data_IF_407971482099
#
_entry.id   IF_407971482099
#
_cell.length_a   1.000
_cell.length_b   1.000
_cell.length_c   1.000
_cell.angle_alpha   90.00
_cell.angle_beta   90.00
_cell.angle_gamma   90.00
#
_symmetry.space_group_name_H-M   'P 1'
#
loop_
_entity.id
_entity.type
_entity.pdbx_description
1 polymer ?
#
# COMPACT_ATOMS: atom_id res chain seq x y z
N UNK A 1 -0.35 4.95 22.92
CA UNK A 1 -1.54 6.55 22.39
C UNK A 1 -2.39 6.21 20.95
N UNK A 2 -1.42 6.34 19.91
CA UNK A 2 -1.97 5.89 18.41
C UNK A 2 -2.66 5.05 18.64
N UNK A 3 -2.31 3.25 19.13
CA UNK A 3 -2.81 2.03 19.10
C UNK A 3 -3.68 1.59 19.58
N UNK A 4 -3.81 2.30 20.82
CA UNK A 4 -4.97 2.23 21.78
C UNK A 4 -6.34 3.08 21.08
N UNK A 5 -6.22 4.37 20.58
CA UNK A 5 -6.95 5.20 20.08
C UNK A 5 -7.64 4.63 19.11
N UNK A 6 -6.42 3.79 18.20
CA UNK A 6 -6.78 3.09 16.92
C UNK A 6 -7.90 1.69 17.04
N UNK A 7 -7.54 1.01 17.77
CA UNK A 7 -8.45 0.26 18.61
C UNK A 7 -9.45 0.34 18.45
N UNK A 8 -9.65 1.34 19.36
CA UNK A 8 -10.86 1.91 19.57
C UNK A 8 -12.13 2.28 19.00
N UNK A 9 -11.65 2.91 17.93
CA UNK A 9 -12.18 2.98 16.73
C UNK A 9 -12.79 2.40 15.39
N UNK A 10 -11.60 1.54 15.52
CA UNK A 10 -11.73 0.11 14.60
C UNK A 10 -13.38 -0.51 14.99
N UNK A 11 -13.06 -0.93 16.38
CA UNK A 11 -14.03 -2.04 16.92
C UNK A 11 -15.10 -1.25 16.99
N UNK A 12 -15.44 0.28 16.97
CA UNK A 12 -16.47 0.99 16.49
C UNK A 12 -17.29 0.81 15.46
N UNK A 13 -16.35 0.54 14.27
CA UNK A 13 -16.79 0.30 13.15
C UNK A 13 -16.97 -1.48 12.78
N UNK A 14 -16.26 -2.14 13.51
CA UNK A 14 -16.61 -3.30 13.30
C UNK A 14 -18.15 -3.52 14.13
N UNK A 15 -18.39 -3.25 14.34
CA UNK A 15 -19.82 -3.18 15.11
C UNK A 15 -21.15 -2.96 14.16
N UNK A 16 -20.40 -1.89 13.52
CA UNK A 16 -21.72 -1.00 12.48
C UNK A 16 -21.71 -1.95 10.87
N UNK A 17 -20.41 -3.23 10.69
CA UNK A 17 -20.27 -3.32 9.17
C UNK A 17 -20.18 -4.95 9.33
N UNK A 18 -21.33 -5.28 8.09
CA UNK A 18 -21.07 -6.76 7.98
C UNK A 18 -20.12 -7.02 6.97
N UNK A 19 -19.10 -8.07 7.06
CA UNK A 19 -18.68 -8.45 6.08
C UNK A 19 -18.19 -9.98 5.55
N UNK A 20 -19.55 -10.06 5.99
CA UNK A 20 -20.07 -12.03 5.59
C UNK A 20 -20.11 -12.21 4.71
N UNK A 21 -20.27 -11.16 3.67
CA UNK A 21 -20.24 -11.58 2.19
C UNK A 21 -19.45 -10.67 1.32
N UNK A 22 -18.21 -10.37 2.18
CA UNK A 22 -16.98 -10.17 1.40
C UNK A 22 -16.11 -11.00 1.09
N UNK A 23 -15.28 -10.74 -0.60
CA UNK A 23 -13.99 -11.49 -1.00
C UNK A 23 -13.28 -11.16 -0.08
N UNK A 24 -12.12 -12.12 -0.18
CA UNK A 24 -10.62 -12.06 1.26
C UNK A 24 -10.17 -10.88 0.78
N UNK A 25 -9.82 -10.29 -0.39
CA UNK A 25 -9.40 -8.84 -0.78
C UNK A 25 -9.76 -7.79 0.05
N UNK A 26 -11.88 -7.62 0.58
CA UNK A 26 -12.09 -6.87 0.59
C UNK A 26 -12.50 -6.95 2.42
N UNK A 27 -12.26 -8.28 2.75
CA UNK A 27 -12.27 -8.38 4.14
C UNK A 27 -10.73 -7.57 5.25
N UNK A 28 -10.08 -7.38 3.93
CA UNK A 28 -8.93 -6.51 4.30
C UNK A 28 -9.66 -4.60 4.50
N UNK A 29 -10.65 -4.35 4.95
CA UNK A 29 -11.40 -3.19 4.61
C UNK A 29 -10.58 -2.54 6.26
N UNK A 30 -10.51 -3.03 7.26
CA UNK A 30 -9.93 -2.64 8.63
C UNK A 30 -8.55 -2.00 8.81
N UNK A 31 -7.75 -2.51 7.61
CA UNK A 31 -6.32 -2.24 7.44
C UNK A 31 -6.19 -1.17 6.59
N UNK A 32 -7.20 -0.89 5.27
CA UNK A 32 -7.83 0.44 4.59
C UNK A 32 -8.07 1.58 5.54
N UNK A 33 -8.96 1.19 5.88
CA UNK A 33 -9.26 2.31 7.27
C UNK A 33 -8.16 2.86 8.34
N UNK A 34 -7.66 1.63 8.73
CA UNK A 34 -6.62 1.89 9.56
C UNK A 34 -5.23 3.11 8.87
N UNK A 35 -5.09 2.53 7.47
CA UNK A 35 -3.97 3.70 6.98
C UNK A 35 -4.52 5.39 6.85
N UNK A 36 -5.86 5.47 6.34
CA UNK A 36 -6.48 6.88 6.51
C UNK A 36 -6.49 7.72 7.88
N UNK A 37 -6.80 6.54 8.75
CA UNK A 37 -6.92 7.06 10.19
C UNK A 37 -5.49 7.47 10.83
N UNK A 38 -4.32 7.14 10.60
CA UNK A 38 -3.11 7.13 10.76
C UNK A 38 -3.12 8.45 10.19
N UNK A 39 -3.33 9.22 9.03
CA UNK A 39 -2.90 10.60 8.40
C UNK A 39 -3.96 11.70 9.61
N UNK A 40 -4.94 11.51 9.73
CA UNK A 40 -5.42 11.79 11.19
C UNK A 40 -5.27 12.07 12.12
N UNK A 41 -4.26 11.10 12.77
CA UNK A 41 -4.02 11.09 14.02
C UNK A 41 -2.69 11.95 14.27
N UNK A 42 -1.74 11.87 12.79
CA UNK A 42 -0.47 12.52 13.23
C UNK A 42 -0.97 13.77 12.76
N UNK A 43 -2.17 14.31 12.23
CA UNK A 43 -2.41 15.49 11.62
C UNK A 43 -3.05 16.09 13.07
N UNK A 44 -3.59 15.74 14.07
CA UNK A 44 -4.68 16.09 14.97
C UNK A 44 -3.21 16.13 16.27
N UNK A 45 -2.38 15.10 16.50
CA UNK A 45 -1.25 15.22 17.50
C UNK A 45 -0.14 16.15 16.88
N UNK A 46 -0.64 17.04 15.60
CA UNK A 46 0.97 17.57 15.42
C UNK A 46 2.45 16.86 15.75
N UNK A 47 2.36 15.82 15.31
CA UNK A 47 3.69 15.11 15.14
C UNK A 47 4.63 15.91 13.65
N UNK A 48 5.57 16.13 14.14
CA UNK A 48 6.53 16.29 13.02
C UNK A 48 6.99 14.75 12.51
N UNK A 49 6.68 14.88 11.02
CA UNK A 49 7.47 14.17 10.01
C UNK A 49 7.91 14.16 9.05
N UNK A 50 8.53 13.33 8.35
CA UNK A 50 9.41 13.89 6.79
C UNK A 50 8.71 12.24 6.38
N UNK A 51 8.50 12.86 5.13
CA UNK A 51 8.13 11.91 3.98
C UNK A 51 9.94 11.28 3.53
N UNK A 52 9.48 10.09 3.11
CA UNK A 52 10.37 9.67 2.47
C UNK A 52 10.00 8.61 0.89
N UNK A 53 11.10 8.95 -0.35
CA UNK A 53 10.50 8.14 -0.83
C UNK A 53 10.31 6.21 -1.07
N UNK A 54 9.18 5.82 -1.43
CA UNK A 54 8.92 4.45 -1.43
C UNK A 54 10.46 3.37 -2.32
N UNK A 55 10.93 3.18 -1.01
CA UNK A 55 11.83 1.78 -2.38
C UNK A 55 11.96 0.41 -2.01
N UNK A 56 12.02 -0.21 -3.29
CA UNK A 56 11.43 -1.58 -3.47
C UNK A 56 13.17 -2.34 -2.87
N UNK A 57 12.87 -3.18 -1.80
CA UNK A 57 14.05 -3.65 -1.02
C UNK A 57 14.21 -5.57 -1.27
N UNK A 58 13.59 -5.51 -2.47
CA UNK A 58 13.63 -6.84 -3.50
C UNK A 58 15.16 -7.02 -4.70
N UNK A 59 15.44 -8.01 -4.91
CA UNK A 59 16.20 -8.24 -5.93
C UNK A 59 15.70 -7.44 -7.14
N UNK A 60 16.23 -6.76 -7.66
CA UNK A 60 15.76 -6.08 -8.65
C UNK A 60 16.92 -6.61 -9.97
N UNK A 61 16.27 -7.41 -10.77
CA UNK A 61 17.06 -7.42 -12.08
C UNK A 61 17.38 -6.56 -13.30
N UNK A 62 18.27 -5.48 -12.68
CA UNK A 62 18.52 -4.83 -13.60
C UNK A 62 18.85 -4.54 -14.94
N UNK A 63 19.66 -5.54 -15.08
CA UNK A 63 20.15 -5.93 -16.47
C UNK A 63 18.83 -6.61 -17.48
N UNK A 64 17.88 -7.33 -16.88
CA UNK A 64 16.66 -7.70 -17.61
C UNK A 64 16.28 -6.40 -18.02
N UNK A 65 15.44 -5.99 -16.71
CA UNK A 65 14.91 -4.12 -17.16
C UNK A 65 15.73 -3.33 -18.32
N UNK A 66 16.56 -3.04 -18.34
CA UNK A 66 17.74 -2.34 -19.20
C UNK A 66 17.74 -2.94 -20.30
N UNK A 67 18.25 -4.32 -20.42
CA UNK A 67 17.70 -4.96 -21.79
C UNK A 67 16.62 -4.92 -22.62
N UNK A 68 15.12 -5.21 -21.51
CA UNK A 68 13.83 -5.12 -22.01
C UNK A 68 13.69 -3.93 -22.57
N UNK A 69 13.78 -2.69 -21.54
CA UNK A 69 13.42 -1.21 -22.00
C UNK A 69 14.51 -0.77 -23.34
N UNK A 70 15.45 -1.00 -23.62
CA UNK A 70 16.57 -0.99 -24.65
C UNK A 70 15.66 -1.59 -25.99
N UNK A 71 15.34 -2.91 -25.78
CA UNK A 71 14.43 -3.52 -26.67
C UNK A 71 13.48 -3.46 -27.39
N UNK A 72 12.14 -2.56 -26.00
CA UNK A 72 11.02 -1.66 -26.56
C UNK A 72 11.13 -0.80 -27.06
N UNK A 73 12.29 0.02 -26.60
CA UNK A 73 12.68 1.15 -27.35
C UNK A 73 12.72 1.39 -28.72
N UNK A 74 13.14 0.63 -29.23
CA UNK A 74 13.64 0.22 -30.69
C UNK A 74 12.90 -0.64 -31.71
N UNK A 75 11.84 -1.72 -30.99
CA UNK A 75 10.93 -1.98 -31.72
C UNK A 75 9.48 -1.86 -31.87
N UNK A 76 9.25 -1.25 -30.58
CA UNK A 76 8.23 -0.82 -30.33
C UNK A 76 7.54 -2.15 -29.68
N UNK A 77 7.68 -3.27 -29.38
CA UNK A 77 6.74 -4.51 -28.58
C UNK A 77 7.31 -4.88 -27.96
N UNK A 78 6.72 -5.93 -26.86
CA UNK A 78 6.92 -6.40 -25.54
C UNK A 78 8.62 -7.19 -26.30
N UNK A 79 8.74 -7.45 -25.27
CA UNK A 79 10.31 -8.32 -25.46
C UNK A 79 9.55 -9.63 -24.51
N UNK A 80 10.60 -10.44 -25.38
CA UNK A 80 10.08 -12.10 -24.28
C UNK A 80 10.99 -12.41 -23.49
N UNK A 81 11.69 -10.87 -23.10
CA UNK A 81 12.47 -11.46 -21.57
C UNK A 81 11.74 -10.76 -20.27
N UNK A 82 10.72 -10.38 -21.00
CA UNK A 82 9.49 -9.61 -19.67
C UNK A 82 8.78 -10.85 -19.05
N UNK A 83 9.12 -12.13 -19.32
CA UNK A 83 8.41 -13.55 -18.85
C UNK A 83 9.47 -14.18 -17.30
#
# INVERSE_FOLDING_TARGET
AYTTWLIDVLSEVEKRTDISDYTPYEKRIYGFISELLLDVWVDKNQISYVEYPVMFMGKQNWVKKISSFLIRKITGKPSRLDN
#
